data_IF_491155074235
#
_entry.id   IF_491155074235
#
_cell.length_a   1.000
_cell.length_b   1.000
_cell.length_c   1.000
_cell.angle_alpha   90.00
_cell.angle_beta   90.00
_cell.angle_gamma   90.00
#
_symmetry.space_group_name_H-M   'P 1'
#
loop_
_entity.id
_entity.type
_entity.pdbx_description
1 polymer ?
#
# COMPACT_ATOMS: atom_id res chain seq x y z
N UNK A 1 -3.18 -1.72 -23.99
CA UNK A 1 -2.47 -2.68 -23.49
C UNK A 1 -3.79 -2.55 -22.39
N UNK A 2 -3.32 -4.60 -22.01
CA UNK A 2 -4.67 -4.51 -20.92
C UNK A 2 -4.37 -3.83 -19.46
N UNK A 3 -5.01 -3.05 -18.76
CA UNK A 3 -5.03 -2.66 -17.47
C UNK A 3 -5.60 -3.70 -16.64
N UNK A 4 -5.24 -3.63 -15.33
CA UNK A 4 -5.77 -5.14 -13.82
C UNK A 4 -6.72 -4.15 -13.32
N UNK A 5 -8.01 -4.56 -12.72
CA UNK A 5 -8.60 -4.10 -11.81
C UNK A 5 -8.02 -3.30 -11.01
N UNK A 6 -6.73 -3.58 -10.45
CA UNK A 6 -6.00 -2.80 -9.48
C UNK A 6 -5.08 -1.36 -9.97
N UNK A 7 -5.01 -1.57 -11.38
CA UNK A 7 -4.57 -0.72 -11.99
C UNK A 7 -5.67 0.99 -11.81
N UNK A 8 -7.00 0.20 -12.09
CA UNK A 8 -7.72 1.29 -12.42
C UNK A 8 -7.93 1.79 -10.91
N UNK A 9 -8.44 1.29 -10.10
CA UNK A 9 -8.77 1.29 -8.80
C UNK A 9 -7.37 2.33 -7.85
N UNK A 10 -6.35 1.97 -8.37
CA UNK A 10 -5.46 2.84 -7.30
C UNK A 10 -5.41 4.13 -8.96
N UNK A 11 -5.85 4.17 -9.96
CA UNK A 11 -5.71 5.69 -10.52
C UNK A 11 -7.13 6.13 -9.61
N UNK A 12 -7.85 5.49 -9.78
CA UNK A 12 -9.00 6.51 -9.28
C UNK A 12 -8.32 7.09 -7.34
N UNK A 13 -7.78 6.29 -6.78
CA UNK A 13 -7.07 6.78 -5.26
C UNK A 13 -6.64 8.08 -5.88
N UNK A 14 -5.85 7.66 -6.91
CA UNK A 14 -4.69 8.77 -7.20
C UNK A 14 -5.23 10.13 -8.14
N UNK A 15 -6.22 10.19 -8.54
CA UNK A 15 -6.89 11.14 -9.00
C UNK A 15 -7.56 11.78 -7.88
N UNK A 16 -8.61 11.29 -6.97
CA UNK A 16 -9.02 11.84 -5.83
C UNK A 16 -8.23 11.95 -5.16
N UNK A 17 -7.16 11.53 -5.00
CA UNK A 17 -5.93 12.45 -3.99
C UNK A 17 -5.97 13.74 -4.42
N UNK A 18 -5.45 13.63 -5.90
CA UNK A 18 -5.07 14.79 -6.87
C UNK A 18 -6.12 15.81 -6.65
N UNK A 19 -7.81 15.57 -6.75
CA UNK A 19 -9.18 16.03 -6.64
C UNK A 19 -9.31 16.82 -5.59
N UNK A 20 -8.82 16.17 -4.43
CA UNK A 20 -9.08 16.77 -3.14
C UNK A 20 -7.89 17.63 -2.52
N UNK A 21 -6.62 17.54 -3.06
CA UNK A 21 -5.52 18.59 -2.97
C UNK A 21 -6.16 19.66 -3.96
N UNK A 22 -6.66 20.14 -5.17
CA UNK A 22 -6.92 21.06 -5.99
C UNK A 22 -8.54 22.00 -5.07
N UNK A 23 -9.12 21.08 -4.59
CA UNK A 23 -10.56 21.90 -3.87
C UNK A 23 -9.84 22.62 -2.59
N UNK A 24 -8.33 21.88 -2.09
CA UNK A 24 -8.17 22.19 -0.60
C UNK A 24 -6.85 23.77 -1.29
N UNK A 25 -6.30 23.47 -2.09
CA UNK A 25 -5.19 24.81 -2.24
C UNK A 25 -5.92 26.01 -2.96
N UNK A 26 -7.09 25.82 -2.82
CA UNK A 26 -7.99 27.05 -2.91
C UNK A 26 -8.83 27.61 -1.54
N UNK A 27 -8.08 27.29 -0.66
CA UNK A 27 -8.84 27.37 1.00
C UNK A 27 -7.65 27.45 1.83
N UNK A 28 -6.13 28.18 0.91
CA UNK A 28 -4.90 28.42 1.40
C UNK A 28 -3.86 27.19 2.17
N UNK A 29 -4.22 26.06 1.44
CA UNK A 29 -3.35 25.10 1.84
C UNK A 29 -2.03 25.41 0.92
N UNK A 30 -0.97 24.66 1.37
CA UNK A 30 0.41 24.82 1.27
C UNK A 30 0.53 24.54 -0.56
N UNK A 31 1.50 25.71 -0.86
CA UNK A 31 2.10 25.60 -2.44
C UNK A 31 3.07 24.44 -2.76
N UNK A 32 2.45 24.21 -3.69
CA UNK A 32 2.74 22.62 -4.34
C UNK A 32 2.31 21.20 -3.97
N UNK A 33 1.25 20.89 -5.11
CA UNK A 33 1.25 19.45 -5.04
C UNK A 33 2.23 18.67 -4.94
N UNK A 34 2.56 17.28 -4.14
CA UNK A 34 3.58 16.63 -4.57
C UNK A 34 2.55 15.94 -5.91
N UNK A 35 3.76 16.15 -7.52
CA UNK A 35 3.57 15.71 -8.58
C UNK A 35 3.14 13.99 -8.95
N UNK A 36 3.95 13.39 -6.81
CA UNK A 36 3.72 11.86 -6.89
C UNK A 36 3.59 11.26 -5.43
N UNK A 37 3.01 10.65 -4.68
CA UNK A 37 2.87 10.17 -3.95
C UNK A 37 3.69 8.71 -3.73
N UNK A 38 3.86 8.33 -2.51
CA UNK A 38 4.42 7.00 -2.35
C UNK A 38 3.44 6.26 -1.14
N UNK A 39 2.87 5.23 -2.32
CA UNK A 39 1.82 4.29 -1.22
C UNK A 39 2.31 2.52 -1.67
N UNK A 40 1.98 2.50 -0.13
CA UNK A 40 2.34 0.71 0.08
C UNK A 40 1.30 0.21 -0.58
N UNK A 41 0.79 -1.06 -1.23
CA UNK A 41 0.07 -1.82 -1.91
C UNK A 41 0.11 -3.06 -1.46
N UNK A 42 -0.44 -3.58 -0.53
CA UNK A 42 -0.26 -5.54 -0.26
C UNK A 42 -0.50 -6.17 -1.34
N UNK A 43 0.52 -6.88 -1.51
CA UNK A 43 0.58 -7.98 -2.82
C UNK A 43 1.02 -9.53 -2.58
N UNK A 44 -0.34 -10.27 -3.09
CA UNK A 44 0.22 -11.57 -2.57
C UNK A 44 1.28 -12.42 -3.40
N UNK A 45 2.27 -12.88 -2.67
CA UNK A 45 2.93 -13.30 -3.64
C UNK A 45 3.19 -14.99 -3.43
N UNK A 46 2.18 -15.59 -3.22
CA UNK A 46 1.88 -16.67 -3.97
C UNK A 46 2.09 -17.46 -4.55
N UNK A 47 2.46 -18.22 -5.65
CA UNK A 47 2.62 -18.35 -7.10
C UNK A 47 2.03 -20.28 -7.59
N UNK A 48 1.38 -20.48 -8.16
CA UNK A 48 0.74 -21.69 -9.10
C UNK A 48 0.15 -22.55 -7.70
N UNK A 49 0.43 -23.54 -7.16
CA UNK A 49 0.12 -24.63 -6.09
C UNK A 49 0.19 -24.22 -4.78
N UNK A 50 1.43 -22.89 -4.60
CA UNK A 50 1.33 -22.39 -3.24
C UNK A 50 -0.16 -21.74 -2.86
N UNK A 51 -1.03 -21.32 -3.80
CA UNK A 51 -1.95 -20.63 -3.08
C UNK A 51 -3.26 -21.93 -2.49
N UNK A 52 -2.70 -22.86 -2.75
CA UNK A 52 -3.60 -23.83 -1.91
C UNK A 52 -3.30 -24.52 -0.31
N UNK A 53 -2.11 -23.78 0.20
CA UNK A 53 -1.37 -24.11 1.00
C UNK A 53 -1.76 -22.57 2.08
N UNK A 54 -2.27 -23.03 3.60
CA UNK A 54 -2.56 -22.34 4.62
C UNK A 54 -1.26 -21.54 4.98
N UNK A 55 -0.51 -20.89 3.99
CA UNK A 55 1.00 -19.94 4.68
C UNK A 55 0.76 -18.67 4.74
N UNK A 56 0.95 -18.19 5.67
CA UNK A 56 1.19 -16.61 5.05
C UNK A 56 2.24 -15.97 3.91
N UNK A 57 1.80 -15.88 3.12
CA UNK A 57 3.09 -15.34 2.32
C UNK A 57 2.15 -14.22 1.53
N UNK A 58 2.74 -12.84 2.44
CA UNK A 58 2.55 -11.23 1.17
C UNK A 58 3.58 -10.89 1.36
N UNK A 59 3.50 -10.04 0.56
CA UNK A 59 4.64 -8.37 0.98
C UNK A 59 4.25 -7.17 0.21
N UNK A 60 4.88 -6.21 0.55
CA UNK A 60 4.24 -4.77 0.33
C UNK A 60 4.56 -4.60 -0.73
N UNK A 61 4.41 -3.90 -2.25
CA UNK A 61 4.48 -3.22 -3.52
C UNK A 61 4.56 -1.73 -2.67
N UNK A 62 5.55 -1.03 -2.92
CA UNK A 62 6.30 0.24 -2.54
C UNK A 62 6.13 0.52 -4.20
N UNK A 63 4.72 2.17 -4.43
CA UNK A 63 4.31 2.49 -5.65
C UNK A 63 4.53 3.84 -5.65
N UNK A 64 4.75 4.54 -6.45
CA UNK A 64 4.87 6.10 -6.88
C UNK A 64 3.60 6.07 -7.54
N UNK A 65 2.14 6.70 -6.84
CA UNK A 65 1.51 7.19 -7.72
C UNK A 65 1.36 8.66 -7.77
N UNK A 66 1.25 8.95 -9.49
CA UNK A 66 1.00 10.44 -9.77
C UNK A 66 -0.11 10.71 -9.63
N UNK A 67 0.33 11.95 -9.18
CA UNK A 67 -0.74 13.11 -9.25
C UNK A 67 -1.03 14.05 -10.24
N UNK A 68 -1.22 13.08 -11.42
CA UNK A 68 -0.79 14.20 -12.30
C UNK A 68 -2.44 14.60 -13.24
N UNK A 69 -3.17 14.33 -12.64
CA UNK A 69 -4.73 14.66 -13.30
C UNK A 69 -5.51 14.48 -12.12
N UNK A 70 -6.98 14.95 -12.04
CA UNK A 70 -7.81 14.76 -11.13
C UNK A 70 -8.71 13.38 -12.19
N UNK A 71 -8.42 13.03 -13.45
CA UNK A 71 -9.20 11.97 -14.40
C UNK A 71 -8.17 10.71 -13.93
N UNK A 72 -8.75 9.85 -13.48
CA UNK A 72 -8.33 8.50 -13.30
C UNK A 72 -7.96 7.93 -14.77
N UNK A 73 -9.15 8.03 -15.85
CA UNK A 73 -8.60 7.40 -16.89
C UNK A 73 -7.22 8.04 -17.68
N UNK A 74 -6.67 9.07 -17.48
CA UNK A 74 -5.53 10.00 -18.00
C UNK A 74 -4.18 9.30 -16.78
N UNK A 75 -4.32 9.02 -15.78
CA UNK A 75 -3.39 8.54 -14.85
C UNK A 75 -3.63 6.85 -15.09
N UNK A 76 -4.36 5.74 -15.32
CA UNK A 76 -4.00 4.56 -15.66
C UNK A 76 -2.85 4.32 -16.59
N UNK A 77 -2.71 5.19 -17.72
CA UNK A 77 -1.26 4.75 -18.30
C UNK A 77 -0.02 4.74 -17.34
N UNK A 78 -0.15 5.75 -16.69
CA UNK A 78 0.72 5.49 -15.75
C UNK A 78 1.42 5.17 -14.58
N UNK A 79 -0.01 5.04 -13.99
CA UNK A 79 0.01 3.69 -12.87
C UNK A 79 0.10 2.17 -13.03
N UNK A 80 -0.20 1.77 -14.41
CA UNK A 80 -0.14 0.84 -14.55
C UNK A 80 1.24 0.26 -15.06
N UNK A 81 1.94 1.17 -15.85
CA UNK A 81 3.91 0.76 -16.01
C UNK A 81 4.28 0.85 -14.48
N UNK A 82 3.95 1.82 -13.79
CA UNK A 82 4.79 1.43 -11.92
C UNK A 82 4.43 -0.09 -11.83
N UNK A 83 2.78 -0.28 -11.55
CA UNK A 83 2.48 -1.74 -10.97
C UNK A 83 3.59 -2.64 -11.64
N UNK A 84 3.28 -2.37 -13.17
CA UNK A 84 4.64 -3.64 -14.12
C UNK A 84 5.77 -3.72 -13.54
N UNK A 85 6.39 -2.18 -13.48
CA UNK A 85 7.79 -2.36 -12.74
C UNK A 85 7.96 -3.06 -11.06
N UNK A 86 7.23 -2.57 -10.94
CA UNK A 86 7.06 -2.81 -9.09
C UNK A 86 6.61 -4.33 -9.46
N UNK A 87 6.38 -5.15 -9.79
CA UNK A 87 5.78 -6.23 -10.04
C UNK A 87 6.54 -7.28 -10.41
N UNK A 88 7.31 -6.76 -11.93
CA UNK A 88 8.36 -7.44 -12.44
C UNK A 88 9.52 -7.66 -11.70
N UNK A 89 9.98 -5.90 -10.68
CA UNK A 89 11.15 -6.40 -9.34
C UNK A 89 10.54 -7.48 -8.60
N UNK A 90 9.20 -7.48 -8.06
CA UNK A 90 8.86 -8.48 -7.06
C UNK A 90 8.73 -10.07 -7.81
N UNK A 91 8.55 -10.17 -8.97
CA UNK A 91 8.45 -11.51 -9.80
C UNK A 91 9.49 -12.33 -9.29
N UNK A 92 10.78 -11.20 -10.24
CA UNK A 92 12.38 -12.07 -10.16
C UNK A 92 12.61 -11.82 -8.87
N UNK A 93 13.50 -13.15 -8.50
CA UNK A 93 13.71 -14.07 -7.03
C UNK A 93 14.11 -13.09 -6.14
N UNK A 94 14.62 -11.79 -6.08
CA UNK A 94 15.81 -10.92 -5.75
C UNK A 94 14.56 -10.47 -4.23
N UNK A 95 13.25 -10.73 -4.60
CA UNK A 95 12.93 -10.22 -3.20
C UNK A 95 12.48 -10.74 -2.17
N UNK A 96 12.57 -12.33 -2.52
CA UNK A 96 12.15 -13.40 -2.03
C UNK A 96 13.54 -13.11 -1.14
N UNK A 97 14.74 -13.61 -1.76
CA UNK A 97 16.23 -13.57 -1.21
C UNK A 97 16.35 -12.60 -0.52
N UNK A 98 16.07 -11.27 -0.79
CA UNK A 98 15.89 -9.98 -0.02
C UNK A 98 15.51 -10.65 1.41
N UNK A 99 14.42 -10.73 1.49
CA UNK A 99 13.25 -11.08 2.71
C UNK A 99 13.97 -12.08 3.16
N UNK A 100 14.48 -13.45 2.85
CA UNK A 100 14.73 -14.64 3.34
C UNK A 100 16.07 -14.09 4.33
N UNK A 101 17.08 -13.19 3.40
CA UNK A 101 18.59 -12.74 4.18
C UNK A 101 18.13 -12.48 5.07
N UNK A 102 16.92 -11.55 5.18
CA UNK A 102 16.61 -10.27 6.06
C UNK A 102 15.72 -11.43 6.88
N UNK A 103 14.72 -12.65 7.36
CA UNK A 103 14.57 -13.43 8.48
C UNK A 103 15.43 -14.42 8.69
N UNK A 104 16.28 -14.92 8.50
CA UNK A 104 17.49 -15.15 8.48
C UNK A 104 18.56 -14.80 9.46
N UNK A 105 18.71 -13.50 9.34
CA UNK A 105 19.63 -12.59 10.29
C UNK A 105 19.33 -13.23 11.28
N UNK A 106 20.21 -13.86 11.91
CA UNK A 106 19.71 -13.91 13.60
C UNK A 106 20.10 -13.18 14.87
N UNK A 107 19.73 -12.97 15.69
CA UNK A 107 19.55 -12.00 16.36
C UNK A 107 21.03 -11.08 17.49
N UNK A 108 22.06 -11.72 16.79
CA UNK A 108 23.18 -11.93 16.84
C UNK A 108 24.06 -10.59 16.17
N UNK A 109 23.29 -9.94 15.11
CA UNK A 109 23.67 -8.63 14.49
C UNK A 109 22.86 -8.11 14.49
N UNK A 110 23.20 -7.34 16.18
CA UNK A 110 22.46 -6.17 16.55
C UNK A 110 23.09 -4.82 15.68
N UNK A 111 24.06 -4.89 14.81
CA UNK A 111 23.82 -3.89 14.27
C UNK A 111 23.29 -4.09 12.46
N UNK A 112 23.16 -5.41 12.34
CA UNK A 112 21.86 -5.50 11.08
C UNK A 112 21.01 -4.86 11.50
N UNK A 113 19.97 -5.35 12.75
CA UNK A 113 18.88 -4.85 13.17
C UNK A 113 18.56 -3.64 13.01
N UNK A 114 20.06 -2.57 13.10
CA UNK A 114 19.58 -1.36 13.31
C UNK A 114 19.85 -0.73 11.90
N UNK A 115 20.82 -1.67 10.79
CA UNK A 115 20.45 -1.24 9.12
C UNK A 115 18.97 -1.31 9.07
N UNK A 116 18.04 -2.59 9.31
CA UNK A 116 16.68 -2.93 9.04
C UNK A 116 16.26 -1.90 9.58
N UNK A 117 16.19 -1.25 10.80
CA UNK A 117 15.77 -0.74 11.35
C UNK A 117 15.43 0.55 10.35
N UNK A 118 16.66 0.85 9.89
CA UNK A 118 16.76 2.18 8.92
C UNK A 118 16.67 2.58 7.95
N UNK A 119 16.88 1.24 7.51
CA UNK A 119 15.87 0.74 6.15
C UNK A 119 14.39 1.10 6.17
N UNK A 120 13.68 0.49 7.12
CA UNK A 120 12.69 0.44 7.18
C UNK A 120 11.58 1.50 7.56
N UNK A 121 12.51 2.19 8.38
CA UNK A 121 12.60 3.50 8.88
C UNK A 121 12.29 4.41 7.06
N UNK A 122 13.68 4.72 6.46
CA UNK A 122 13.57 5.33 5.33
C UNK A 122 12.78 4.68 4.43
N UNK A 123 12.23 3.70 4.43
CA UNK A 123 11.55 3.07 3.38
C UNK A 123 10.03 3.63 3.85
N UNK A 124 9.59 3.71 5.12
CA UNK A 124 8.49 4.10 5.43
C UNK A 124 7.85 5.30 6.26
N UNK A 125 8.94 6.23 5.98
CA UNK A 125 8.95 7.66 6.37
C UNK A 125 8.26 8.36 5.32
N UNK A 126 8.53 7.89 3.96
CA UNK A 126 8.01 8.47 2.51
C UNK A 126 6.71 8.04 2.53
N UNK A 127 6.20 7.05 2.88
CA UNK A 127 4.85 6.15 2.70
C UNK A 127 3.88 7.63 3.45
N UNK A 128 3.42 8.04 2.36
CA UNK A 128 1.88 8.57 2.53
C UNK A 128 0.44 7.94 2.58
N UNK A 129 0.15 6.78 2.20
CA UNK A 129 -0.38 6.15 1.71
C UNK A 129 -0.75 4.64 1.77
N UNK A 130 -1.59 3.83 2.16
CA UNK A 130 -1.47 2.64 2.46
C UNK A 130 -2.94 2.03 1.44
N UNK A 131 -2.79 1.72 0.22
CA UNK A 131 -3.81 0.98 -0.43
C UNK A 131 -4.15 -0.84 -0.31
N UNK A 132 -5.17 -1.35 0.01
CA UNK A 132 -5.41 -2.68 0.11
C UNK A 132 -6.78 -2.92 -1.19
N UNK A 133 -6.42 -3.81 -1.78
CA UNK A 133 -7.99 -4.44 -2.66
C UNK A 133 -7.90 -5.51 -2.14
N UNK A 134 -8.22 -6.30 -1.15
CA UNK A 134 -9.18 -7.44 -0.47
C UNK A 134 -10.13 -8.22 -1.60
N UNK A 135 -9.83 -9.06 -2.28
CA UNK A 135 -11.54 -9.82 -2.52
C UNK A 135 -12.01 -10.25 -1.98
N UNK A 136 -13.31 -10.11 -2.26
CA UNK A 136 -14.61 -10.30 -1.03
C UNK A 136 -14.96 -12.11 -1.36
N UNK A 137 -15.90 -12.07 -0.52
CA UNK A 137 -16.74 -13.55 -0.72
C UNK A 137 -17.28 -13.50 -2.59
N UNK A 138 -17.06 -14.65 -3.12
CA UNK A 138 -17.69 -15.16 -4.07
C UNK A 138 -19.29 -15.11 -4.45
N UNK A 139 -19.50 -15.47 -2.96
CA UNK A 139 -20.95 -16.16 -3.13
C UNK A 139 -22.14 -14.90 -2.21
N UNK A 140 -23.29 -15.03 -1.62
CA UNK A 140 -23.94 -13.97 -1.18
C UNK A 140 -24.34 -14.34 0.35
N UNK A 141 -23.38 -13.77 1.00
CA UNK A 141 -23.73 -14.03 2.66
C UNK A 141 -25.00 -13.77 2.68
N UNK A 142 -25.45 -14.54 3.89
CA UNK A 142 -26.75 -14.69 5.08
C UNK A 142 -26.40 -14.66 6.12
N UNK A 143 -27.19 -13.48 7.19
CA UNK A 143 -27.13 -13.18 8.53
C UNK A 143 -28.21 -13.20 9.09
N UNK A 144 -28.70 -14.17 9.96
CA UNK A 144 -30.34 -14.20 10.25
C UNK A 144 -31.26 -14.34 9.58
N UNK A 145 -30.84 -15.26 8.35
CA UNK A 145 -31.53 -15.30 7.00
C UNK A 145 -31.95 -14.36 5.97
N UNK A 146 -31.56 -13.04 6.50
CA UNK A 146 -31.12 -12.03 5.20
C UNK A 146 -29.93 -11.53 4.68
N UNK A 147 -30.23 -11.17 3.62
CA UNK A 147 -28.74 -11.31 2.48
C UNK A 147 -28.09 -9.86 3.14
N UNK A 148 -26.87 -10.05 3.24
CA UNK A 148 -25.98 -8.49 3.31
C UNK A 148 -25.97 -8.28 2.02
N UNK A 149 -25.99 -7.31 2.15
CA UNK A 149 -26.17 -5.88 0.72
C UNK A 149 -24.76 -5.36 1.11
N UNK A 150 -23.84 -5.15 1.94
CA UNK A 150 -22.70 -4.35 1.60
C UNK A 150 -22.02 -4.77 2.39
N UNK A 151 -20.28 -4.78 2.53
CA UNK A 151 -19.37 -5.16 3.57
C UNK A 151 -18.32 -4.11 3.02
N UNK A 152 -18.05 -3.68 4.79
CA UNK A 152 -17.85 -2.29 4.71
C UNK A 152 -16.09 -2.55 5.50
N UNK A 153 -14.85 -2.75 4.82
CA UNK A 153 -13.88 -2.77 5.89
C UNK A 153 -13.63 -1.46 6.52
N UNK A 154 -13.66 -1.60 8.12
CA UNK A 154 -12.74 -0.55 8.74
C UNK A 154 -11.41 -1.11 9.18
N UNK A 155 -10.75 -0.07 8.91
CA UNK A 155 -9.21 0.17 9.13
C UNK A 155 -9.18 0.95 10.65
N UNK A 156 -8.54 0.72 11.63
CA UNK A 156 -8.83 1.54 12.90
C UNK A 156 -7.34 2.65 12.61
N UNK A 157 -7.11 3.68 13.04
CA UNK A 157 -6.20 4.03 12.59
C UNK A 157 -5.24 4.28 14.05
N UNK A 158 -3.96 3.96 13.13
CA UNK A 158 -2.70 2.79 14.49
C UNK A 158 -3.14 4.13 15.75
N UNK A 159 -2.58 3.47 16.82
CA UNK A 159 -2.96 3.64 18.22
C UNK A 159 -2.52 5.17 18.76
N UNK A 160 -2.57 6.50 19.05
CA UNK A 160 -2.05 7.35 19.07
C UNK A 160 -1.09 7.48 20.22
N UNK A 161 0.51 7.01 20.40
CA UNK A 161 1.14 6.82 21.28
C UNK A 161 1.19 7.96 22.47
N UNK A 162 0.61 7.73 23.44
CA UNK A 162 0.77 8.67 24.67
C UNK A 162 1.94 9.39 24.68
N UNK A 163 1.78 11.01 24.47
CA UNK A 163 2.85 12.08 24.37
C UNK A 163 3.75 12.04 25.77
N UNK A 164 5.01 12.34 25.45
CA UNK A 164 5.76 12.29 26.48
C UNK A 164 4.39 13.15 28.07
N UNK A 165 4.72 12.80 29.20
CA UNK A 165 3.96 13.12 30.35
C UNK A 165 4.39 15.35 30.25
N UNK A 166 3.21 15.81 30.47
CA UNK A 166 3.69 17.14 30.83
C UNK A 166 4.58 17.47 32.14
N UNK A 167 5.36 18.70 31.62
CA UNK A 167 6.43 18.76 32.78
C UNK A 167 5.94 19.33 33.87
N UNK A 168 6.55 18.76 34.62
CA UNK A 168 6.03 18.92 36.74
C UNK A 168 6.27 20.51 37.08
N UNK A 169 4.87 20.82 37.82
CA UNK A 169 4.95 22.38 37.45
C UNK A 169 5.70 22.96 38.76
#
# INVERSE_FOLDING_TARGET
GRFTVNDVALSMVAAGVRSFHDARAGQGAVAGAPGTVIAAVPINLRKGEELRELRNKWGFAVVGLPLTSPSARAVVPQVGRAMRFVKRFMEGEVSYRITFVIATIDQTFQRAGAVIRWFMALATSRLTLCVSNVPGPSSHLHLGGRRVANLLGFLPPPPRGRGPPPPPH
#
